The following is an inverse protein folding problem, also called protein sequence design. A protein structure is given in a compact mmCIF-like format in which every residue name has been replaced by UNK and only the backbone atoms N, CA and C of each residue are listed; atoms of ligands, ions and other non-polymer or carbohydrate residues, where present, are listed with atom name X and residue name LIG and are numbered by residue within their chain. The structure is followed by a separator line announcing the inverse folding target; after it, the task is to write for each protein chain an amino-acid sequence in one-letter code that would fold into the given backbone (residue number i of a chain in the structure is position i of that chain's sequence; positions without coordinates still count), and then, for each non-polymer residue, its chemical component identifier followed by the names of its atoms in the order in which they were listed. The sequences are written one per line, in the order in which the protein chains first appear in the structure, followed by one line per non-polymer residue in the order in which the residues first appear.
data_IF_826847816962
#
_entry.id   IF_826847816962
#
_cell.length_a   1.000
_cell.length_b   1.000
_cell.length_c   1.000
_cell.angle_alpha   90.00
_cell.angle_beta   90.00
_cell.angle_gamma   90.00
#
_symmetry.space_group_name_H-M   'P 1'
#
loop_
_entity.id
_entity.type
_entity.pdbx_description
1 polymer ?
#
# COMPACT_ATOMS: atom_id res chain seq x y z
N UNK A 1 1.47 6.42 14.25
CA UNK A 1 0.93 5.05 13.91
C UNK A 1 1.69 4.11 12.74
N UNK A 2 1.54 2.54 12.91
CA UNK A 2 1.89 1.87 11.95
C UNK A 2 0.96 0.94 11.49
N UNK A 3 1.54 0.80 9.89
CA UNK A 3 1.09 0.23 9.02
C UNK A 3 1.28 -1.23 8.36
N UNK A 4 0.90 -2.05 8.26
CA UNK A 4 1.26 -3.26 7.36
C UNK A 4 0.05 -3.49 6.00
N UNK A 5 1.43 -2.87 5.38
CA UNK A 5 0.91 -3.08 3.71
C UNK A 5 1.40 -5.07 3.52
N UNK A 6 0.36 -5.53 2.56
CA UNK A 6 0.25 -7.13 2.00
C UNK A 6 0.03 -6.84 0.72
N UNK A 7 1.49 -7.42 0.01
CA UNK A 7 1.17 -7.17 -0.87
C UNK A 7 1.55 -8.80 -2.05
N UNK A 8 0.64 -8.27 -3.10
CA UNK A 8 0.16 -9.78 -3.82
C UNK A 8 1.57 -9.93 -4.61
N UNK A 9 1.90 -11.63 -4.53
CA UNK A 9 3.23 -11.78 -5.28
C UNK A 9 2.95 -11.81 -6.76
N UNK A 10 2.22 -11.03 -7.35
CA UNK A 10 2.04 -10.80 -8.68
C UNK A 10 2.38 -9.47 -8.82
N UNK A 11 3.52 -9.27 -9.52
CA UNK A 11 3.90 -8.11 -9.65
C UNK A 11 5.42 -7.46 -9.05
N UNK A 12 5.90 -8.34 -8.06
CA UNK A 12 6.97 -8.13 -7.74
C UNK A 12 7.09 -6.48 -7.14
N UNK A 13 6.40 -6.44 -6.39
CA UNK A 13 6.16 -5.04 -5.81
C UNK A 13 7.06 -5.01 -4.84
N UNK A 14 7.27 -5.59 -3.84
CA UNK A 14 7.78 -5.47 -3.14
C UNK A 14 9.64 -5.17 -3.15
N UNK A 15 9.79 -5.94 -4.30
CA UNK A 15 11.58 -5.68 -5.00
C UNK A 15 11.48 -4.02 -5.38
N UNK A 16 10.43 -3.94 -5.96
CA UNK A 16 10.43 -2.37 -7.10
C UNK A 16 10.12 -1.51 -5.72
N UNK A 17 9.26 -1.64 -4.79
CA UNK A 17 9.58 -0.53 -3.40
C UNK A 17 10.78 -0.43 -3.01
N UNK A 18 11.78 -2.02 -2.83
CA UNK A 18 13.17 -1.70 -2.14
C UNK A 18 14.30 -1.07 -3.09
N UNK A 19 14.11 -1.19 -4.60
CA UNK A 19 14.58 -0.76 -5.61
C UNK A 19 14.87 0.80 -5.87
N UNK A 20 13.31 1.34 -5.56
CA UNK A 20 13.26 2.85 -5.86
C UNK A 20 12.40 2.44 -6.82
N UNK A 21 12.07 2.04 -7.71
CA UNK A 21 11.42 2.00 -8.60
C UNK A 21 9.90 2.44 -8.89
N UNK A 22 9.22 1.50 -7.81
CA UNK A 22 8.25 1.78 -6.92
C UNK A 22 8.31 2.80 -5.68
N UNK A 23 8.08 4.14 -5.87
CA UNK A 23 7.87 5.20 -4.55
C UNK A 23 6.22 5.45 -4.08
N UNK A 24 5.41 5.47 -4.87
CA UNK A 24 4.20 5.10 -4.54
C UNK A 24 3.89 4.05 -3.88
N UNK A 25 3.18 3.49 -2.95
CA UNK A 25 2.16 2.25 -2.66
C UNK A 25 0.96 3.16 -3.13
N UNK A 26 0.01 2.47 -4.02
CA UNK A 26 -1.23 2.69 -4.54
C UNK A 26 -2.27 1.83 -4.03
N UNK A 27 -3.46 1.81 -3.54
CA UNK A 27 -4.50 1.45 -2.71
C UNK A 27 -5.76 1.02 -3.49
N UNK A 28 -6.29 0.49 -4.49
CA UNK A 28 -7.63 1.01 -5.74
C UNK A 28 -8.91 0.03 -4.78
N UNK A 29 -9.90 0.82 -4.40
CA UNK A 29 -10.88 -0.13 -3.17
C UNK A 29 -12.34 0.66 -4.19
N UNK A 30 -13.27 -0.80 -3.85
CA UNK A 30 -14.62 0.00 -4.29
C UNK A 30 -15.47 0.28 -3.13
N UNK A 31 -14.72 -0.09 -1.99
CA UNK A 31 -15.39 0.24 -0.62
C UNK A 31 -14.72 1.27 -0.05
N UNK A 32 -14.84 2.49 1.14
CA UNK A 32 -13.91 3.33 1.31
C UNK A 32 -13.59 2.16 2.89
N UNK A 33 -12.27 2.24 2.79
CA UNK A 33 -11.21 1.41 3.70
C UNK A 33 -10.28 1.52 3.64
N UNK A 34 -9.42 1.36 5.30
CA UNK A 34 -8.00 1.68 5.27
C UNK A 34 -6.90 1.13 3.89
N UNK A 35 -5.66 1.99 3.86
CA UNK A 35 -5.54 3.44 4.09
C UNK A 35 -6.23 4.48 3.69
N UNK A 36 -7.18 4.25 2.90
CA UNK A 36 -8.30 5.71 2.96
C UNK A 36 -8.21 6.56 4.23
N UNK A 37 -7.90 7.82 3.92
CA UNK A 37 -8.39 8.84 5.31
C UNK A 37 -7.97 8.59 6.61
N UNK A 38 -6.92 7.12 6.73
CA UNK A 38 -6.66 7.13 8.20
C UNK A 38 -5.27 7.03 8.12
N UNK A 39 -4.38 6.91 6.67
CA UNK A 39 -2.61 7.18 6.76
C UNK A 39 -2.20 8.31 6.71
N UNK A 40 -1.00 8.98 7.35
CA UNK A 40 -0.65 10.26 7.46
C UNK A 40 0.64 10.41 7.66
N UNK A 41 1.36 11.66 6.60
CA UNK A 41 2.71 12.10 6.84
C UNK A 41 3.35 11.80 7.78
N UNK A 42 4.65 11.16 8.35
CA UNK A 42 4.86 10.92 9.71
C UNK A 42 4.51 9.92 10.39
N UNK A 43 3.52 8.73 9.91
CA UNK A 43 3.45 7.32 10.15
C UNK A 43 4.62 6.39 9.31
N UNK A 44 4.61 4.74 9.76
CA UNK A 44 5.50 4.03 9.17
C UNK A 44 4.40 2.58 8.49
N UNK A 45 5.20 2.49 7.33
CA UNK A 45 4.59 1.26 6.54
C UNK A 45 5.18 0.01 6.72
N UNK A 46 5.07 -1.17 7.45
CA UNK A 46 5.81 -2.06 7.04
C UNK A 46 4.79 -3.15 6.05
N UNK A 47 5.93 -3.47 5.24
CA UNK A 47 5.75 -4.54 4.00
C UNK A 47 5.84 -6.06 4.37
N UNK A 48 5.21 -6.94 3.55
CA UNK A 48 4.62 -8.17 3.46
C UNK A 48 4.23 -8.60 2.21
N UNK A 49 5.35 -9.64 1.46
CA UNK A 49 4.05 -10.12 0.69
C UNK A 49 2.75 -11.10 1.33
N UNK A 50 1.93 -11.90 0.42
CA UNK A 50 0.92 -12.12 0.97
C UNK A 50 1.29 -14.00 1.38
N UNK A 51 1.65 -14.47 2.42
CA UNK A 51 1.83 -15.99 3.17
C UNK A 51 3.52 -15.28 3.22
N UNK A 52 4.17 -14.51 3.14
CA UNK A 52 5.98 -14.32 3.54
C UNK A 52 5.74 -13.70 4.73
N UNK A 53 7.16 -13.42 5.60
CA UNK A 53 7.40 -12.46 6.60
C UNK A 53 7.57 -11.06 6.23
N UNK A 54 7.31 -10.40 7.43
CA UNK A 54 7.62 -9.08 7.54
C UNK A 54 8.96 -8.35 7.17
N UNK A 55 9.56 -7.70 5.84
CA UNK A 55 10.77 -7.58 5.38
C UNK A 55 11.51 -6.29 5.07
N UNK A 56 10.09 -5.30 4.97
CA UNK A 56 10.72 -4.11 4.50
C UNK A 56 9.65 -3.20 5.27
N UNK A 57 10.16 -1.77 5.77
CA UNK A 57 9.44 -0.63 5.58
C UNK A 57 10.28 0.38 5.44
N UNK A 58 9.03 1.30 5.13
CA UNK A 58 9.30 3.15 4.78
C UNK A 58 8.62 3.99 5.78
N UNK A 59 8.75 5.20 5.82
CA UNK A 59 8.15 6.73 6.16
C UNK A 59 6.81 6.85 5.16
N UNK A 60 5.87 7.81 5.47
CA UNK A 60 4.93 8.33 4.89
C UNK A 60 5.61 9.51 4.39
N UNK A 61 5.59 10.18 3.36
CA UNK A 61 5.96 11.13 3.07
C UNK A 61 4.61 12.69 2.95
N UNK A 62 3.70 11.79 2.32
CA UNK A 62 2.34 11.99 2.32
C UNK A 62 1.81 11.45 1.47
N UNK A 63 0.14 11.42 1.96
CA UNK A 63 -0.76 10.38 1.65
C UNK A 63 -2.03 11.84 0.42
N UNK A 64 -2.61 10.78 -0.68
CA UNK A 64 -3.34 11.75 -1.32
C UNK A 64 -4.36 10.44 -1.48
N UNK A 65 -6.30 11.37 -1.24
CA UNK A 65 -6.90 10.44 -1.73
C UNK A 65 -7.91 10.71 -2.41
N UNK A 66 -8.44 9.79 -3.33
CA UNK A 66 -9.56 10.41 -4.24
C UNK A 66 -10.41 9.48 -4.39
N UNK A 67 -11.64 10.25 -3.87
CA UNK A 67 -13.03 9.42 -4.05
C UNK A 67 -14.31 10.00 -5.62
N UNK A 68 -15.08 8.77 -5.88
CA UNK A 68 -16.14 9.37 -6.54
C UNK A 68 -15.32 9.27 -7.65
N UNK A 69 -14.76 7.59 -7.82
CA UNK A 69 -13.58 7.78 -9.25
C UNK A 69 -14.65 7.68 -10.39
N UNK A 70 -14.65 8.56 -11.67
CA UNK A 70 -15.23 7.82 -13.02
C UNK A 70 -14.01 7.68 -13.39
N UNK A 71 -14.19 7.69 -15.12
CA UNK A 71 -12.82 6.99 -15.79
C UNK A 71 -11.80 8.21 -15.89
N UNK A 72 -12.43 9.13 -16.07
CA UNK A 72 -11.49 10.52 -16.60
C UNK A 72 -10.36 11.01 -15.10
N UNK A 73 -11.02 10.48 -14.27
CA UNK A 73 -10.07 11.13 -12.90
C UNK A 73 -9.17 9.48 -12.83
N UNK A 74 -9.65 8.26 -13.18
CA UNK A 74 -8.47 6.97 -12.96
C UNK A 74 -7.63 7.13 -14.05
N UNK A 75 -8.00 8.18 -15.19
CA UNK A 75 -7.00 8.17 -16.17
C UNK A 75 -6.01 9.06 -15.81
N UNK A 76 -6.14 10.27 -15.44
CA UNK A 76 -5.34 11.02 -14.95
C UNK A 76 -4.69 10.70 -13.78
N UNK A 77 -4.79 9.91 -12.79
CA UNK A 77 -4.55 9.60 -11.72
C UNK A 77 -2.89 8.27 -12.73
N UNK A 78 -3.66 7.60 -13.77
CA UNK A 78 -2.68 7.19 -14.55
C UNK A 78 -1.74 7.30 -15.36
N UNK A 79 -2.00 8.57 -15.35
CA UNK A 79 -1.39 9.64 -16.43
C UNK A 79 -0.08 10.15 -15.04
N UNK A 80 -0.57 10.88 -13.88
CA UNK A 80 0.03 11.91 -13.29
C UNK A 80 1.30 10.64 -12.45
N UNK A 81 0.95 9.48 -12.38
CA UNK A 81 1.29 9.22 -10.84
C UNK A 81 1.61 7.14 -11.77
N UNK A 82 0.97 6.59 -12.41
CA UNK A 82 1.25 5.48 -13.20
C UNK A 82 2.61 5.56 -13.49
N UNK A 83 3.57 5.67 -13.39
CA UNK A 83 5.37 5.36 -13.25
C UNK A 83 5.55 5.42 -11.99
N UNK A 84 5.29 5.93 -11.22
CA UNK A 84 5.73 5.88 -9.49
C UNK A 84 5.18 4.65 -8.69
N UNK A 85 3.77 4.44 -9.32
CA UNK A 85 3.16 3.28 -8.79
C UNK A 85 3.65 1.81 -9.51
N UNK A 86 4.02 1.89 -10.65
CA UNK A 86 4.52 0.67 -11.39
C UNK A 86 3.34 -0.02 -12.04
N UNK A 87 2.45 0.66 -12.36
CA UNK A 87 1.37 0.74 -13.67
C UNK A 87 0.85 1.03 -14.44
N UNK A 88 2.08 1.06 -15.17
CA UNK A 88 2.05 1.82 -16.99
C UNK A 88 1.44 1.09 -17.82
N UNK A 89 1.75 -0.32 -17.16
CA UNK A 89 1.46 -1.50 -18.25
C UNK A 89 -0.43 -2.10 -18.23
N UNK A 90 -0.95 -1.31 -17.08
CA UNK A 90 -2.39 -1.52 -16.16
C UNK A 90 -3.00 -0.89 -16.98
N UNK A 91 -4.36 -0.95 -17.68
CA UNK A 91 -5.51 -0.27 -18.79
C UNK A 91 -6.80 0.32 -17.22
N UNK A 92 -6.89 1.21 -18.01
CA UNK A 92 -8.26 1.75 -17.23
C UNK A 92 -9.67 0.80 -17.27
N UNK A 93 -9.36 0.01 -18.00
CA UNK A 93 -10.61 -1.27 -17.41
C UNK A 93 -10.19 -2.00 -16.10
N UNK A 94 -9.11 -2.20 -15.91
CA UNK A 94 -8.62 -3.09 -14.40
C UNK A 94 -9.46 -1.98 -13.32
N UNK A 95 -9.39 -0.94 -13.51
CA UNK A 95 -9.88 -0.21 -12.30
C UNK A 95 -10.90 0.60 -12.12
N UNK A 96 -11.88 0.57 -13.51
CA UNK A 96 -13.14 0.84 -13.35
C UNK A 96 -14.28 0.86 -12.30
N UNK A 97 -14.41 0.20 -11.79
CA UNK A 97 -14.73 -0.67 -10.74
C UNK A 97 -14.58 -0.32 -9.03
N UNK A 98 -13.65 1.08 -9.62
CA UNK A 98 -12.43 1.50 -8.23
C UNK A 98 -13.39 2.69 -7.83
N UNK A 99 -13.31 3.17 -6.34
CA UNK A 99 -14.47 4.47 -6.50
C UNK A 99 -13.54 5.17 -5.06
N UNK A 100 -12.66 4.58 -4.61
CA UNK A 100 -11.24 5.01 -4.00
C UNK A 100 -10.27 4.79 -4.04
N UNK A 101 -8.95 5.79 -4.44
CA UNK A 101 -7.75 5.40 -4.12
C UNK A 101 -7.14 6.11 -3.22
N UNK A 102 -6.18 5.59 -2.88
CA UNK A 102 -4.74 6.14 -1.94
C UNK A 102 -3.95 6.07 -2.26
N UNK A 103 -3.19 7.15 -2.49
CA UNK A 103 -1.82 7.12 -2.93
C UNK A 103 -0.86 7.23 -2.00
N UNK A 104 -0.02 6.58 -1.24
CA UNK A 104 1.22 6.33 -0.26
C UNK A 104 2.83 6.78 -0.89
N UNK A 105 3.22 8.43 -0.69
CA UNK A 105 4.76 8.34 -0.88
C UNK A 105 5.71 8.11 0.30
N UNK A 106 6.40 7.11 -0.30
CA UNK A 106 6.97 6.02 0.49
C UNK A 106 8.29 7.12 0.12
N UNK A 107 9.21 7.53 1.58
CA UNK A 107 10.99 7.58 1.95
C UNK A 107 11.40 7.19 2.63
N UNK A 108 12.63 6.58 2.86
CA UNK A 108 13.71 5.92 3.55
C UNK A 108 13.19 4.79 3.93
N UNK A 109 12.76 4.37 2.47
CA UNK A 109 12.35 2.99 2.30
C UNK A 109 13.64 2.01 2.69
N UNK A 110 13.70 0.79 3.16
CA UNK A 110 14.66 -0.04 3.76
C UNK A 110 14.53 -1.75 4.18
N UNK A 111 15.09 -2.22 3.71
CA UNK A 111 14.92 -3.76 4.09
C UNK A 111 15.31 -3.54 6.35
N UNK A 112 14.34 -4.96 6.90
CA UNK A 112 14.61 -4.93 7.74
C UNK A 112 14.79 -6.25 8.52
N UNK A 113 15.42 -6.87 9.52
CA UNK A 113 15.08 -8.16 9.84
C UNK A 113 13.69 -8.86 9.64
N UNK A 114 14.09 -9.92 9.32
CA UNK A 114 12.28 -10.41 9.12
C UNK A 114 11.57 -11.23 10.43
N UNK A 115 10.28 -10.60 10.44
CA UNK A 115 9.75 -10.86 11.32
C UNK A 115 7.93 -11.48 10.74
N UNK A 116 7.59 -12.49 11.54
CA UNK A 116 6.31 -12.59 11.73
C UNK A 116 5.33 -12.03 12.12
N UNK A 117 3.95 -12.33 11.60
CA UNK A 117 2.57 -11.15 12.59
C UNK A 117 1.62 -12.01 12.44
N UNK A 118 0.83 -12.00 13.56
CA UNK A 118 -0.67 -12.93 13.76
C UNK A 118 -1.54 -11.60 13.29
N UNK A 119 -2.83 -12.01 12.55
CA UNK A 119 -3.52 -11.53 11.49
C UNK A 119 -4.84 -11.44 12.40
N UNK A 120 -5.25 -12.17 13.91
CA UNK A 120 -6.13 -12.67 14.31
C UNK A 120 -6.75 -11.20 14.58
N UNK A 121 -8.40 -11.48 14.06
CA UNK A 121 -8.94 -10.23 14.19
C UNK A 121 -8.85 -8.68 13.26
N UNK A 122 -7.97 -9.17 12.41
CA UNK A 122 -8.11 -7.74 11.44
C UNK A 122 -9.35 -8.55 9.90
N UNK A 123 -9.41 -9.69 9.68
CA UNK A 123 -10.08 -10.41 8.62
C UNK A 123 -8.75 -11.40 7.88
N UNK A 124 -9.09 -12.67 7.32
CA UNK A 124 -7.99 -13.17 6.36
C UNK A 124 -7.75 -13.02 5.54
N UNK A 125 -8.66 -11.79 4.80
CA UNK A 125 -8.72 -11.17 3.13
C UNK A 125 -8.09 -9.47 3.50
N UNK A 126 -7.53 -9.35 4.44
CA UNK A 126 -6.93 -8.27 5.13
C UNK A 126 -5.98 -7.57 4.33
N UNK A 127 -5.66 -6.88 3.30
CA UNK A 127 -4.61 -6.43 2.58
C UNK A 127 -3.76 -5.60 2.96
N UNK A 128 -4.51 -4.54 4.17
CA UNK A 128 -3.70 -3.27 4.87
C UNK A 128 -4.27 -3.26 6.13
N UNK A 129 -3.76 -3.35 7.25
CA UNK A 129 -4.03 -3.59 8.63
C UNK A 129 -3.38 -1.95 9.53
N UNK A 130 -3.92 -1.23 9.70
CA UNK A 130 -3.56 0.09 11.08
C UNK A 130 -3.52 -0.52 12.39
N UNK A 131 -2.64 -0.35 13.12
CA UNK A 131 -2.01 -1.00 14.71
C UNK A 131 -1.51 0.75 15.25
N UNK A 132 -1.44 0.85 16.50
CA UNK A 132 -0.75 1.91 17.33
C UNK A 132 0.80 1.68 17.30
N UNK A 133 1.27 0.46 17.44
CA UNK A 133 2.25 -0.49 16.93
C UNK A 133 2.43 -2.00 16.53
N UNK A 134 3.48 -1.94 15.23
CA UNK A 134 3.45 -3.46 14.72
C UNK A 134 3.91 -4.17 15.63
N UNK A 135 4.17 -3.63 16.66
CA UNK A 135 5.09 -4.89 17.71
C UNK A 135 4.12 -5.68 18.68
N UNK A 136 2.01 -4.97 18.56
CA UNK A 136 1.07 -5.43 19.22
C UNK A 136 0.58 -6.38 18.05
N UNK A 137 1.11 -6.76 16.56
CA UNK A 137 0.93 -8.03 16.17
C UNK A 137 1.98 -9.04 15.27
N UNK A 138 3.06 -8.56 15.99
CA UNK A 138 4.67 -9.11 15.65
C UNK A 138 4.51 -10.49 16.16
N UNK A 139 4.93 -11.40 15.80
CA UNK A 139 5.43 -12.56 16.52
C UNK A 139 6.48 -13.21 16.20
N UNK A 140 7.63 -13.93 17.14
CA UNK A 140 8.31 -14.50 17.12
C UNK A 140 8.26 -15.66 16.60
#
# INVERSE_FOLDING_TARGET
MDHLAILSKKGDWLAKILSGEKTIESRWYKHKKGPYGTIKAGDTIYFKESGEPVTAKARVEKALFFADLYPATIQKILDDYGKQICLQNYTLEAYKRTNYVTLVFLVDVKAIEPFKINKKGYGLMAAWITVDSIDRIRVN
#
